data_IF_713500257340
#
_entry.id   IF_713500257340
#
_cell.length_a   1.000
_cell.length_b   1.000
_cell.length_c   1.000
_cell.angle_alpha   90.00
_cell.angle_beta   90.00
_cell.angle_gamma   90.00
#
_symmetry.space_group_name_H-M   'P 1'
#
loop_
_entity.id
_entity.type
_entity.pdbx_description
1 polymer ?
#
# COMPACT_ATOMS: atom_id res chain seq x y z
N UNK A 1 -33.55 6.15 -8.87
CA UNK A 1 -32.43 4.85 -9.32
C UNK A 1 -32.08 4.27 -8.27
N UNK A 2 -32.24 3.07 -8.70
CA UNK A 2 -31.66 2.12 -7.02
C UNK A 2 -30.44 2.07 -6.90
N UNK A 3 -29.89 2.39 -5.30
CA UNK A 3 -28.64 2.95 -4.76
C UNK A 3 -27.71 1.48 -5.60
N UNK A 4 -28.31 0.22 -5.54
CA UNK A 4 -27.66 -1.28 -5.71
C UNK A 4 -27.08 -0.61 -6.89
N UNK A 5 -27.70 -0.39 -7.93
CA UNK A 5 -27.22 0.35 -9.15
C UNK A 5 -26.04 1.11 -9.39
N UNK A 6 -25.82 2.36 -8.76
CA UNK A 6 -25.18 3.19 -8.24
C UNK A 6 -23.69 2.14 -7.82
N UNK A 7 -23.80 1.76 -6.94
CA UNK A 7 -22.32 1.03 -6.00
C UNK A 7 -22.23 -0.02 -6.32
N UNK A 8 -22.71 -0.65 -7.79
CA UNK A 8 -22.52 -2.22 -8.39
C UNK A 8 -21.00 -2.57 -8.42
N UNK A 9 -20.27 -1.49 -8.95
CA UNK A 9 -18.78 -1.48 -8.85
C UNK A 9 -18.23 -1.44 -7.96
N UNK A 10 -18.56 -1.13 -6.79
CA UNK A 10 -17.97 -1.55 -4.97
C UNK A 10 -18.29 -2.72 -4.74
N UNK A 11 -18.46 -3.65 -4.98
CA UNK A 11 -18.48 -4.79 -4.64
C UNK A 11 -17.59 -5.81 -4.72
N UNK A 12 -16.24 -5.40 -5.79
CA UNK A 12 -14.91 -5.78 -6.11
C UNK A 12 -14.05 -5.98 -4.64
N UNK A 13 -14.24 -4.42 -4.13
CA UNK A 13 -13.92 -4.22 -2.71
C UNK A 13 -14.17 -5.56 -1.56
N UNK A 14 -14.87 -5.87 -0.92
CA UNK A 14 -15.11 -6.47 -0.14
C UNK A 14 -14.73 -8.24 -0.77
N UNK A 15 -14.88 -8.57 -1.94
CA UNK A 15 -14.81 -9.86 -2.37
C UNK A 15 -13.20 -10.03 -3.00
N UNK A 16 -12.54 -8.66 -3.31
CA UNK A 16 -10.86 -9.35 -3.22
C UNK A 16 -10.45 -8.61 -1.96
N UNK A 17 -11.00 -7.82 -0.76
CA UNK A 17 -10.52 -8.21 0.57
C UNK A 17 -10.75 -9.02 1.17
N UNK A 18 -11.63 -10.34 1.57
CA UNK A 18 -12.05 -11.72 1.42
C UNK A 18 -10.95 -12.46 0.97
N UNK A 19 -10.50 -12.52 -0.43
CA UNK A 19 -9.70 -13.20 -0.94
C UNK A 19 -7.92 -12.94 0.01
N UNK A 20 -8.23 -11.59 -0.25
CA UNK A 20 -6.26 -11.13 -0.13
C UNK A 20 -6.07 -11.22 1.43
N UNK A 21 -7.28 -11.20 2.70
CA UNK A 21 -6.93 -11.74 3.89
C UNK A 21 -7.28 -12.84 4.20
N UNK A 22 -7.56 -13.95 3.60
CA UNK A 22 -7.49 -15.68 3.74
C UNK A 22 -6.09 -15.99 3.01
N UNK A 23 -6.17 -15.35 2.46
CA UNK A 23 -4.11 -15.55 1.74
C UNK A 23 -3.33 -15.20 2.53
N UNK A 24 -3.42 -14.00 2.46
CA UNK A 24 -2.00 -13.49 3.45
C UNK A 24 -2.36 -14.26 4.84
N UNK A 25 -3.46 -14.89 5.52
CA UNK A 25 -3.83 -15.57 6.93
C UNK A 25 -2.88 -16.81 6.46
N UNK A 26 -3.24 -17.67 5.20
CA UNK A 26 -2.59 -18.67 5.13
C UNK A 26 -1.02 -18.58 4.92
N UNK A 27 -0.14 -17.05 4.30
CA UNK A 27 1.13 -17.11 4.15
C UNK A 27 1.38 -16.90 5.52
N UNK A 28 0.67 -16.08 6.74
CA UNK A 28 1.27 -16.04 8.52
C UNK A 28 1.53 -17.81 8.91
N UNK A 29 0.72 -18.38 8.42
CA UNK A 29 0.44 -19.60 9.26
C UNK A 29 1.59 -20.77 8.89
N UNK A 30 2.25 -20.01 7.71
CA UNK A 30 3.02 -21.41 7.24
C UNK A 30 4.32 -21.23 7.52
N UNK A 31 4.57 -22.76 8.53
CA UNK A 31 5.76 -23.31 8.66
C UNK A 31 6.47 -23.54 7.69
N UNK A 32 7.55 -22.48 7.28
CA UNK A 32 8.45 -22.52 6.51
C UNK A 32 10.09 -21.39 7.17
N UNK A 33 10.59 -21.69 6.60
CA UNK A 33 11.58 -20.90 6.82
C UNK A 33 12.16 -19.54 6.26
N UNK A 34 11.70 -18.38 6.84
CA UNK A 34 12.25 -17.39 5.84
C UNK A 34 13.24 -16.86 5.12
N UNK A 35 13.95 -16.42 4.11
CA UNK A 35 15.20 -15.54 3.91
C UNK A 35 14.85 -14.40 4.55
N UNK A 36 16.01 -13.99 5.20
CA UNK A 36 16.16 -12.75 5.52
C UNK A 36 16.88 -11.82 5.03
N UNK A 37 16.17 -10.76 4.92
CA UNK A 37 16.68 -9.89 3.59
C UNK A 37 17.04 -8.88 4.75
N UNK A 38 18.49 -8.17 4.71
CA UNK A 38 19.03 -7.16 5.20
C UNK A 38 19.73 -6.81 4.80
N UNK A 39 20.28 -5.11 4.52
CA UNK A 39 21.82 -3.90 4.39
C UNK A 39 22.04 -3.78 5.69
N UNK A 40 23.60 -3.59 5.44
CA UNK A 40 24.19 -2.81 5.98
C UNK A 40 23.99 -1.67 6.54
N UNK A 41 23.26 -1.17 5.67
CA UNK A 41 22.41 0.51 5.55
C UNK A 41 21.05 0.40 6.30
N UNK A 42 20.31 -0.67 6.84
CA UNK A 42 19.49 -0.76 7.60
C UNK A 42 20.28 -0.35 9.27
N UNK A 43 21.40 -1.13 9.77
CA UNK A 43 21.51 -1.14 11.35
C UNK A 43 21.95 0.79 11.33
N UNK A 44 22.08 1.47 10.17
CA UNK A 44 22.16 2.70 10.53
C UNK A 44 20.74 3.57 11.08
N UNK A 45 20.24 2.87 10.58
CA UNK A 45 18.79 3.81 10.67
C UNK A 45 17.91 3.62 12.15
N UNK A 46 18.11 4.75 13.06
CA UNK A 46 17.97 4.45 14.36
C UNK A 46 15.84 3.79 14.93
N UNK A 47 15.96 3.32 15.67
CA UNK A 47 14.83 2.96 16.21
C UNK A 47 14.08 4.42 16.76
N UNK A 48 12.60 4.47 16.30
CA UNK A 48 11.92 5.16 16.94
C UNK A 48 10.41 5.13 17.44
N UNK A 49 10.36 4.60 18.11
CA UNK A 49 8.84 4.67 19.09
C UNK A 49 7.85 5.59 18.25
N UNK A 50 8.06 6.92 18.16
CA UNK A 50 7.14 7.69 17.93
C UNK A 50 6.11 7.57 16.21
N UNK A 51 6.96 6.83 15.22
CA UNK A 51 6.64 6.56 14.29
C UNK A 51 5.38 5.49 14.21
N UNK A 52 5.01 4.95 15.53
CA UNK A 52 4.33 3.98 15.59
C UNK A 52 2.69 5.11 15.21
N UNK A 53 2.62 6.37 15.61
CA UNK A 53 1.65 6.86 15.10
C UNK A 53 1.33 7.25 13.68
N UNK A 54 2.34 7.76 12.20
CA UNK A 54 2.00 7.48 10.92
C UNK A 54 1.86 5.78 10.48
N UNK A 55 2.16 5.16 11.10
CA UNK A 55 2.13 3.50 11.21
C UNK A 55 0.83 3.13 11.16
N UNK A 56 -0.26 3.64 12.37
CA UNK A 56 -1.18 3.11 12.16
C UNK A 56 -2.05 4.21 11.70
N UNK A 57 -1.69 5.22 11.42
CA UNK A 57 -2.48 6.09 10.39
C UNK A 57 -2.66 5.54 8.99
N UNK A 58 -2.01 4.54 8.60
CA UNK A 58 -1.99 3.97 7.50
C UNK A 58 -3.17 3.40 7.33
N UNK A 59 -3.86 2.43 8.30
CA UNK A 59 -5.41 1.82 8.16
C UNK A 59 -6.30 3.12 8.01
N UNK A 60 -6.52 4.12 8.21
CA UNK A 60 -7.19 4.90 8.38
C UNK A 60 -6.82 5.70 7.13
N UNK A 61 -5.85 6.20 6.37
CA UNK A 61 -5.55 6.62 5.07
C UNK A 61 -6.00 5.62 4.03
N UNK A 62 -6.07 4.48 3.93
CA UNK A 62 -5.90 3.78 2.60
C UNK A 62 -7.46 3.67 3.26
N UNK A 63 -8.50 3.16 4.35
CA UNK A 63 -9.33 2.96 4.43
C UNK A 63 -10.32 4.27 3.79
N UNK A 64 -10.03 5.70 4.19
CA UNK A 64 -10.31 6.54 3.46
C UNK A 64 -10.61 7.14 2.16
N UNK A 65 -9.03 6.95 1.84
CA UNK A 65 -8.80 6.68 0.43
C UNK A 65 -9.57 6.01 -0.61
N UNK A 66 -9.87 4.64 -0.39
CA UNK A 66 -10.56 3.69 -1.03
C UNK A 66 -11.89 3.72 -0.69
N UNK A 67 -12.80 4.38 0.15
CA UNK A 67 -14.20 5.12 0.31
C UNK A 67 -14.38 6.28 0.00
N UNK A 68 -13.44 7.55 -0.16
CA UNK A 68 -13.46 8.73 -0.92
C UNK A 68 -14.08 8.00 -2.61
N UNK A 69 -12.97 7.11 -2.93
CA UNK A 69 -13.09 7.10 -4.72
C UNK A 69 -14.38 6.10 -5.24
N UNK A 70 -14.36 4.96 -4.14
CA UNK A 70 -15.53 4.20 -4.14
C UNK A 70 -17.20 5.07 -4.10
N UNK A 71 -17.27 5.99 -2.91
CA UNK A 71 -18.50 6.70 -2.88
C UNK A 71 -18.68 8.03 -3.41
N UNK A 72 -17.59 8.89 -3.28
CA UNK A 72 -18.16 10.04 -3.22
C UNK A 72 -17.21 10.68 -4.65
N UNK A 73 -16.25 9.51 -5.24
CA UNK A 73 -15.78 10.38 -6.67
C UNK A 73 -16.72 9.32 -7.92
N UNK A 74 -16.70 10.54 -8.66
CA UNK A 74 -17.77 11.08 -9.80
C UNK A 74 -17.15 9.41 -11.00
N UNK A 75 -15.77 9.63 -10.92
CA UNK A 75 -15.08 9.03 -11.95
C UNK A 75 -14.76 7.84 -11.84
N UNK A 76 -15.15 6.54 -12.70
CA UNK A 76 -15.77 4.91 -12.35
C UNK A 76 -13.84 4.80 -12.99
N UNK A 77 -13.39 5.88 -13.80
CA UNK A 77 -12.46 5.71 -14.41
C UNK A 77 -10.84 5.58 -13.22
N UNK A 78 -11.14 6.40 -12.78
CA UNK A 78 -10.27 6.50 -11.71
C UNK A 78 -10.49 6.21 -10.18
N UNK A 79 -11.58 6.01 -9.80
CA UNK A 79 -11.84 4.64 -8.89
C UNK A 79 -11.22 3.04 -9.59
N UNK A 80 -11.22 2.98 -10.45
CA UNK A 80 -10.67 1.33 -10.84
C UNK A 80 -9.27 1.85 -11.31
N UNK A 81 -9.12 2.58 -11.61
CA UNK A 81 -7.18 3.03 -11.38
C UNK A 81 -6.67 2.93 -9.88
N UNK A 82 -7.56 3.33 -9.09
CA UNK A 82 -6.59 2.51 -7.73
C UNK A 82 -6.91 1.30 -7.27
N UNK A 83 -7.79 0.75 -7.78
CA UNK A 83 -8.60 -0.24 -7.09
C UNK A 83 -7.62 -1.64 -7.74
N UNK A 84 -7.57 -1.34 -9.09
CA UNK A 84 -6.86 -2.01 -10.03
C UNK A 84 -5.13 -1.91 -9.61
N UNK A 85 -4.52 -0.98 -9.43
CA UNK A 85 -3.45 -0.77 -8.70
C UNK A 85 -2.91 -1.64 -7.48
N UNK A 86 -3.90 -1.43 -6.29
CA UNK A 86 -4.11 -1.88 -5.22
C UNK A 86 -4.12 -3.44 -5.38
N UNK A 87 -5.05 -3.58 -6.25
CA UNK A 87 -5.38 -4.96 -6.24
C UNK A 87 -3.99 -6.17 -6.66
N UNK A 88 -3.78 -5.47 -8.01
CA UNK A 88 -2.18 -6.25 -8.85
C UNK A 88 -0.86 -5.97 -8.02
N UNK A 89 -0.87 -4.99 -6.99
CA UNK A 89 0.52 -4.71 -6.36
C UNK A 89 0.24 -5.75 -4.91
N UNK A 90 -1.10 -5.86 -4.47
CA UNK A 90 -1.28 -6.62 -3.20
C UNK A 90 -1.09 -8.23 -3.63
N UNK A 91 -1.68 -8.34 -4.84
CA UNK A 91 -2.10 -10.13 -5.35
C UNK A 91 -0.12 -10.40 -5.87
N UNK A 92 1.04 -9.48 -6.08
CA UNK A 92 2.02 -9.20 -6.11
C UNK A 92 2.81 -9.73 -5.39
N UNK A 93 2.49 -9.05 -3.94
CA UNK A 93 2.99 -9.41 -2.70
C UNK A 93 2.82 -10.91 -2.41
N UNK A 94 1.38 -11.44 -2.02
CA UNK A 94 1.15 -12.64 -1.84
C UNK A 94 1.66 -13.23 -3.01
N UNK A 95 1.97 -13.28 -3.67
CA UNK A 95 2.42 -14.07 -4.95
C UNK A 95 4.11 -14.64 -4.42
N UNK A 96 4.89 -13.03 -4.44
CA UNK A 96 5.97 -13.05 -3.85
C UNK A 96 7.01 -13.77 -2.55
N UNK A 97 5.73 -13.65 -1.84
CA UNK A 97 5.70 -14.21 -0.17
C UNK A 97 5.33 -15.80 -0.25
N UNK A 98 4.81 -16.15 -1.24
CA UNK A 98 4.35 -18.15 -1.56
C UNK A 98 5.71 -18.34 -2.14
N UNK A 99 5.89 -17.85 -2.90
CA UNK A 99 7.32 -18.67 -4.14
C UNK A 99 8.36 -18.31 -3.09
N UNK A 100 8.97 -17.22 -2.37
CA UNK A 100 9.99 -16.72 -1.85
C UNK A 100 9.27 -16.19 -0.61
N UNK A 101 9.46 -16.97 0.42
CA UNK A 101 9.33 -17.20 2.24
C UNK A 101 10.45 -15.98 2.50
N UNK A 102 10.12 -14.73 2.86
CA UNK A 102 11.02 -13.92 3.14
C UNK A 102 10.67 -13.34 4.86
N UNK A 103 11.84 -12.54 5.18
CA UNK A 103 11.98 -11.85 6.80
C UNK A 103 12.93 -11.23 6.76
N UNK A 104 12.81 -10.24 8.16
CA UNK A 104 14.11 -9.60 9.04
C UNK A 104 14.10 -9.60 10.04
N UNK A 105 15.46 -9.47 10.71
CA UNK A 105 15.64 -9.45 11.67
C UNK A 105 16.11 -8.27 12.72
N UNK A 106 15.66 -6.93 12.26
CA UNK A 106 16.20 -5.99 12.14
C UNK A 106 15.41 -5.27 14.11
N UNK A 107 14.65 -6.17 14.35
CA UNK A 107 13.64 -5.56 15.55
C UNK A 107 14.44 -5.69 17.01
N UNK A 108 14.43 -4.59 17.32
CA UNK A 108 15.23 -4.91 18.69
C UNK A 108 14.53 -4.96 20.15
N UNK A 109 15.73 -5.36 20.89
CA UNK A 109 14.32 -5.36 22.27
C UNK A 109 14.23 -4.36 22.66
N UNK A 110 12.61 -4.63 23.04
CA UNK A 110 11.96 -2.91 23.61
C UNK A 110 12.27 -2.52 24.49
N UNK A 111 12.56 -1.48 25.28
CA UNK A 111 12.88 -1.25 26.62
C UNK A 111 12.20 0.13 26.98
N UNK A 112 11.40 0.04 28.23
CA UNK A 112 10.72 1.37 28.54
C UNK A 112 9.09 0.70 28.40
N UNK A 113 8.89 1.63 29.70
CA UNK A 113 6.74 2.13 29.37
C UNK A 113 6.15 3.03 29.07
N UNK A 114 6.60 3.35 27.91
CA UNK A 114 5.83 4.75 27.06
C UNK A 114 4.64 4.05 26.28
N UNK A 115 3.33 4.60 26.25
CA UNK A 115 2.45 4.34 25.65
C UNK A 115 3.04 4.19 24.29
N UNK A 116 3.57 4.72 23.31
CA UNK A 116 4.33 4.51 22.51
C UNK A 116 5.11 3.07 22.49
N UNK A 117 5.62 2.68 23.47
CA UNK A 117 6.62 1.58 23.28
C UNK A 117 5.44 0.32 23.32
N UNK A 118 4.50 0.72 24.46
CA UNK A 118 3.68 -0.80 24.44
C UNK A 118 2.62 -1.09 23.14
N UNK A 119 2.10 -0.01 22.24
CA UNK A 119 1.76 0.00 20.97
C UNK A 119 2.61 -0.91 19.94
N UNK A 120 4.47 -0.21 20.14
CA UNK A 120 4.96 -1.01 19.17
C UNK A 120 5.26 -2.86 19.46
N UNK A 121 4.91 -2.74 20.78
CA UNK A 121 5.07 -3.92 21.44
C UNK A 121 3.61 -5.01 20.60
N UNK A 122 2.81 -4.06 21.01
CA UNK A 122 1.59 -4.99 20.87
C UNK A 122 1.76 -4.94 19.04
N UNK A 123 2.12 -4.56 18.36
CA UNK A 123 2.17 -4.07 16.73
C UNK A 123 3.75 -5.45 16.33
N UNK A 124 4.48 -5.49 17.00
CA UNK A 124 5.47 -6.83 16.87
C UNK A 124 4.79 -8.31 17.37
N UNK A 125 3.89 -8.23 17.98
CA UNK A 125 2.95 -9.50 18.14
C UNK A 125 1.74 -9.95 17.32
N UNK A 126 1.38 -8.82 16.43
CA UNK A 126 0.41 -8.96 15.50
C UNK A 126 0.95 -8.87 14.11
N UNK A 127 1.80 -8.31 13.73
CA UNK A 127 2.53 -7.89 12.33
C UNK A 127 4.11 -8.85 12.47
N UNK A 128 3.80 -9.60 12.12
CA UNK A 128 4.95 -11.07 12.10
C UNK A 128 6.51 -10.22 11.56
N UNK A 129 7.97 -10.22 11.69
CA UNK A 129 8.73 -9.79 10.74
C UNK A 129 8.90 -11.05 9.40
N UNK A 130 7.86 -11.38 9.28
CA UNK A 130 7.98 -11.89 7.78
C UNK A 130 7.07 -11.69 6.47
N UNK A 131 6.83 -12.33 5.40
CA UNK A 131 6.78 -11.81 4.41
C UNK A 131 6.43 -9.91 4.24
N UNK A 132 7.72 -9.78 4.06
CA UNK A 132 7.90 -8.36 3.99
C UNK A 132 8.21 -7.72 3.15
N UNK A 133 8.12 -8.50 1.68
CA UNK A 133 8.95 -8.28 0.39
C UNK A 133 7.91 -8.03 -0.67
N UNK A 134 7.32 -7.17 -1.60
CA UNK A 134 7.59 -5.45 -0.91
C UNK A 134 6.77 -5.27 -0.14
N UNK A 135 7.06 -4.18 0.77
CA UNK A 135 6.43 -3.15 1.53
C UNK A 135 4.99 -2.78 1.05
N UNK A 136 4.05 -3.77 1.24
CA UNK A 136 2.11 -3.23 1.74
C UNK A 136 2.05 -1.94 1.57
N UNK A 137 2.93 -1.66 2.89
CA UNK A 137 3.10 -0.20 3.70
C UNK A 137 2.93 0.71 2.82
N UNK A 138 4.38 0.83 2.21
CA UNK A 138 4.78 1.57 1.11
C UNK A 138 4.39 1.28 0.24
N UNK A 139 3.96 0.36 -0.66
CA UNK A 139 3.39 0.05 -2.05
C UNK A 139 1.51 0.99 -2.02
N UNK A 140 1.49 0.65 -0.97
CA UNK A 140 -0.48 1.39 -0.88
C UNK A 140 -0.73 2.90 -0.65
N UNK A 141 0.40 3.00 0.19
CA UNK A 141 0.61 4.73 0.56
C UNK A 141 1.05 5.34 -0.55
N UNK A 142 1.70 4.99 -1.58
CA UNK A 142 2.33 5.74 -2.58
C UNK A 142 1.21 5.58 -3.50
N UNK A 143 0.51 4.35 -3.93
CA UNK A 143 -0.77 4.46 -4.96
C UNK A 143 -1.85 5.06 -4.27
N UNK A 144 -2.28 5.31 -3.12
CA UNK A 144 -3.16 5.76 -2.55
C UNK A 144 -2.70 7.36 -3.13
N UNK A 145 -1.64 7.81 -2.48
CA UNK A 145 -0.82 9.51 -3.02
C UNK A 145 -1.04 9.79 -4.08
N UNK A 146 -0.68 8.84 -5.35
CA UNK A 146 -0.86 8.92 -7.18
C UNK A 146 -2.47 8.79 -7.51
N UNK A 147 -3.20 8.17 -6.90
CA UNK A 147 -4.40 8.30 -7.08
C UNK A 147 -5.33 9.97 -6.66
N UNK A 148 -4.91 10.22 -5.32
CA UNK A 148 -5.06 11.45 -4.88
C UNK A 148 -4.72 12.94 -5.96
N UNK A 149 -3.25 12.92 -6.22
CA UNK A 149 -2.40 13.59 -7.22
C UNK A 149 -3.42 13.31 -8.67
N UNK A 150 -3.73 12.25 -9.14
CA UNK A 150 -4.17 12.49 -10.17
C UNK A 150 -5.99 12.97 -10.46
N UNK A 151 -6.06 12.54 -9.15
CA UNK A 151 -8.10 13.22 -8.87
C UNK A 151 -8.19 14.33 -8.73
N UNK A 152 -9.20 14.75 -10.28
CA UNK A 152 -9.37 16.42 -10.76
C UNK A 152 -10.22 17.64 -9.77
N UNK A 153 -10.57 16.70 -9.06
CA UNK A 153 -11.39 17.47 -7.99
C UNK A 153 -9.83 18.31 -6.89
N UNK A 154 -9.76 16.75 -6.18
CA UNK A 154 -8.40 16.98 -5.05
C UNK A 154 -7.50 18.15 -5.46
N UNK A 155 -7.20 18.06 -6.99
CA UNK A 155 -5.70 19.16 -7.43
C UNK A 155 -6.53 20.42 -7.04
N UNK A 156 -7.78 20.71 -7.14
CA UNK A 156 -7.75 21.85 -6.84
C UNK A 156 -7.71 22.58 -4.87
N UNK A 157 -6.90 21.70 -4.06
CA UNK A 157 -6.54 21.73 -2.68
C UNK A 157 -5.69 21.18 -2.49
N UNK A 158 -5.24 22.11 -2.45
CA UNK A 158 -2.95 22.12 -2.27
C UNK A 158 -2.79 21.86 -1.06
N UNK A 159 -3.76 22.19 0.04
CA UNK A 159 -3.37 21.44 1.49
C UNK A 159 -3.70 20.08 1.53
N UNK A 160 -4.74 19.20 0.92
CA UNK A 160 -5.26 18.09 0.83
C UNK A 160 -4.19 17.16 0.10
N UNK A 161 -3.48 17.72 -0.87
CA UNK A 161 -2.13 17.36 -1.66
C UNK A 161 -0.73 17.38 -0.90
N UNK A 162 -0.55 18.60 0.06
CA UNK A 162 0.47 18.51 0.83
C UNK A 162 0.41 17.83 2.03
N UNK A 163 -1.06 17.68 2.75
CA UNK A 163 -1.27 16.63 4.07
C UNK A 163 -1.09 15.15 3.39
N UNK A 164 -1.44 14.69 2.37
CA UNK A 164 -1.35 13.17 1.68
C UNK A 164 -0.09 13.07 1.09
N UNK A 165 0.81 13.82 0.84
CA UNK A 165 2.02 13.54 0.68
C UNK A 165 2.91 13.35 1.65
N UNK A 166 3.34 14.53 2.73
CA UNK A 166 3.51 14.43 4.07
C UNK A 166 3.37 12.75 4.50
N UNK A 167 1.81 13.07 4.81
CA UNK A 167 1.37 11.59 5.52
C UNK A 167 2.03 10.36 5.08
N UNK A 168 1.77 10.40 3.71
CA UNK A 168 2.59 9.05 3.05
C UNK A 168 4.35 8.75 3.63
N UNK A 169 4.82 10.15 3.21
CA UNK A 169 6.26 10.13 3.90
C UNK A 169 6.31 9.75 4.37
N UNK A 170 5.68 9.99 6.09
CA UNK A 170 5.98 10.07 7.51
C UNK A 170 5.12 8.33 7.24
N UNK A 171 4.07 7.83 6.50
CA UNK A 171 4.52 6.05 6.67
C UNK A 171 5.32 5.40 6.14
N UNK A 172 6.29 5.71 4.84
CA UNK A 172 7.20 5.01 4.98
C UNK A 172 8.70 5.39 5.18
N UNK A 173 8.72 6.00 6.29
CA UNK A 173 9.21 6.13 7.44
C UNK A 173 9.05 5.61 8.51
N UNK A 174 8.35 5.56 8.93
CA UNK A 174 7.41 4.34 10.16
C UNK A 174 8.00 3.48 9.76
N UNK A 175 7.96 2.88 8.23
CA UNK A 175 7.89 1.17 8.21
C UNK A 175 9.52 0.73 8.77
N UNK A 176 10.89 1.67 8.35
CA UNK A 176 12.03 1.64 8.79
C UNK A 176 12.45 1.90 10.14
N UNK A 177 11.89 3.01 10.20
CA UNK A 177 12.18 3.62 11.91
C UNK A 177 11.51 2.61 13.08
N UNK A 178 10.47 2.25 12.59
CA UNK A 178 9.70 0.58 13.66
C UNK A 178 10.65 -0.66 13.04
N UNK A 179 11.34 -0.44 12.25
CA UNK A 179 12.21 -2.04 11.99
C UNK A 179 10.75 -2.93 11.39
N UNK A 180 9.95 -2.55 10.81
CA UNK A 180 9.23 -3.51 10.20
C UNK A 180 9.70 -3.48 8.67
N UNK A 181 10.54 -3.21 8.05
CA UNK A 181 11.04 -3.29 7.04
C UNK A 181 12.31 -2.81 6.61
N UNK A 182 12.86 -3.66 5.73
CA UNK A 182 14.57 -2.98 5.33
C UNK A 182 13.91 -2.09 3.90
N UNK A 183 15.26 -1.79 3.43
CA UNK A 183 15.27 -0.71 2.54
C UNK A 183 14.78 -1.07 1.14
N UNK A 184 15.55 -2.66 1.14
CA UNK A 184 15.22 -3.35 0.02
C UNK A 184 14.07 -3.38 -0.17
N UNK A 185 12.97 -3.66 0.57
CA UNK A 185 11.64 -3.59 0.50
C UNK A 185 10.89 -2.71 0.08
N UNK A 186 11.31 -1.06 0.56
CA UNK A 186 10.83 -0.07 0.55
C UNK A 186 11.30 0.34 -1.27
N UNK A 187 12.34 0.24 -1.46
CA UNK A 187 12.66 0.32 -3.16
C UNK A 187 11.87 -0.88 -4.13
N UNK A 188 11.73 -2.02 -3.55
CA UNK A 188 10.82 -2.78 -4.13
C UNK A 188 9.27 -2.27 -4.14
N UNK A 189 8.89 -1.86 -3.56
CA UNK A 189 7.45 -1.26 -3.44
C UNK A 189 8.00 0.20 -4.14
N UNK A 190 8.42 0.87 -4.19
CA UNK A 190 8.67 2.02 -5.36
C UNK A 190 8.30 1.24 -6.86
N UNK A 191 9.66 0.48 -6.84
CA UNK A 191 9.33 -0.12 -8.47
C UNK A 191 8.00 -0.37 -8.92
N UNK A 192 7.61 -1.36 -8.22
CA UNK A 192 6.10 -2.31 -8.11
C UNK A 192 5.39 -0.75 -8.51
N UNK A 193 5.29 0.49 -7.79
CA UNK A 193 4.63 1.33 -8.35
C UNK A 193 4.51 1.98 -9.64
N UNK A 194 5.87 2.22 -9.68
CA UNK A 194 6.01 2.48 -10.79
C UNK A 194 5.82 2.00 -12.26
N UNK A 195 5.83 0.45 -12.19
CA UNK A 195 5.01 -0.82 -12.60
C UNK A 195 3.50 -0.56 -12.89
N UNK A 196 3.03 -0.16 -12.05
CA UNK A 196 1.32 -0.16 -11.86
C UNK A 196 1.34 1.09 -12.41
N UNK A 197 1.97 2.65 -12.05
CA UNK A 197 1.70 4.03 -12.75
C UNK A 197 1.57 3.50 -14.32
N UNK A 198 2.77 2.94 -14.91
CA UNK A 198 2.49 3.04 -16.62
C UNK A 198 1.36 1.82 -16.82
N UNK A 199 1.17 1.04 -15.85
CA UNK A 199 0.05 0.18 -16.44
C UNK A 199 -1.76 0.68 -16.39
N UNK A 200 -1.69 1.54 -15.58
CA UNK A 200 -3.15 2.07 -15.24
C UNK A 200 -3.10 3.42 -15.95
N UNK A 201 -2.24 4.51 -15.28
CA UNK A 201 -2.37 5.56 -15.36
C UNK A 201 -1.52 6.33 -16.57
N UNK A 202 -0.51 5.70 -17.16
CA UNK A 202 0.09 6.31 -18.12
C UNK A 202 -0.96 6.70 -19.60
N UNK A 203 -1.46 7.51 -20.06
CA UNK A 203 -2.83 7.20 -20.91
C UNK A 203 -2.30 6.79 -22.13
N UNK A 204 -2.54 5.46 -23.13
CA UNK A 204 -2.33 5.01 -23.98
C UNK A 204 -2.60 6.02 -25.04
N UNK A 205 -1.99 6.40 -25.92
CA UNK A 205 -2.48 7.62 -27.07
C UNK A 205 -4.02 6.43 -27.22
N UNK A 206 -4.72 7.15 -27.59
CA UNK A 206 -5.88 6.75 -28.55
C UNK A 206 -5.63 6.56 -29.80
N UNK A 207 -6.26 4.97 -30.05
CA UNK A 207 -5.79 4.60 -31.16
C UNK A 207 -6.73 5.56 -32.04
N UNK A 208 -6.03 6.39 -32.99
CA UNK A 208 -6.66 7.25 -33.89
C UNK A 208 -7.82 6.80 -34.92
N UNK A 209 -9.02 6.57 -35.11
CA UNK A 209 -9.65 6.01 -36.09
C UNK A 209 -9.10 6.50 -37.16
N UNK A 210 -8.71 5.64 -38.25
CA UNK A 210 -8.25 5.77 -39.48
C UNK A 210 -9.57 6.48 -39.92
N UNK A 211 -9.64 7.68 -40.69
CA UNK A 211 -10.97 7.78 -41.71
C UNK A 211 -11.54 7.05 -42.59
N UNK A 212 -12.06 6.17 -42.73
CA UNK A 212 -12.92 6.03 -43.61
C UNK A 212 -12.74 6.22 -44.58
N UNK A 213 -11.84 5.41 -45.64
CA UNK A 213 -11.54 6.14 -47.24
C UNK A 213 -13.13 6.17 -47.28
N UNK A 214 -14.11 6.63 -48.08
CA UNK A 214 -15.14 6.82 -48.95
C UNK A 214 -14.23 6.65 -50.12
N UNK A 215 -15.02 5.40 -50.57
CA UNK A 215 -14.77 5.00 -52.33
C UNK A 215 -16.39 5.31 -52.95
#
# INVERSE_FOLDING_TARGET
>A
MNLLKKYKHTWIIPVYGIFYLTAFQYLEQRDVRPHIIHMKIDDYIPFCEYFIVPYLLWFAYIAVTVLYFSLFNDSKREFYQLIFTLGVGMTLFLVISYIYPNGQDLRPKLTGDSIFIALVRHLYRIDTPTNILPSIHVFNSVACCTAVFKNAKARKHPVLLGGTLLLTILIIMATVFLKQHTLVDVVAAFALNVFCYQMFYKAHPARQKQPAFVK
#
